data_IF_573269568160
#
_entry.id   IF_573269568160
#
_cell.length_a   1.000
_cell.length_b   1.000
_cell.length_c   1.000
_cell.angle_alpha   90.00
_cell.angle_beta   90.00
_cell.angle_gamma   90.00
#
_symmetry.space_group_name_H-M   'P 1'
#
loop_
_entity.id
_entity.type
_entity.pdbx_description
1 polymer ?
#
# COMPACT_ATOMS: atom_id res chain seq x y z
N UNK A 1 9.03 15.61 5.86
CA UNK A 1 9.20 14.01 7.21
C UNK A 1 10.28 13.04 6.49
N UNK A 2 10.89 12.70 7.78
CA UNK A 2 12.20 11.58 7.02
C UNK A 2 11.22 10.55 6.62
N UNK A 3 11.67 9.49 5.58
CA UNK A 3 10.47 8.84 4.61
C UNK A 3 9.97 7.22 5.58
N UNK A 4 10.69 7.01 6.44
CA UNK A 4 9.88 6.50 7.84
C UNK A 4 8.74 6.96 8.23
N UNK A 5 8.23 8.33 8.28
CA UNK A 5 7.61 9.08 9.40
C UNK A 5 6.01 8.78 8.29
N UNK A 6 6.54 8.40 7.00
CA UNK A 6 5.17 7.85 6.00
C UNK A 6 4.85 6.50 5.89
N UNK A 7 3.00 6.78 5.78
CA UNK A 7 2.89 5.29 5.82
C UNK A 7 2.28 5.13 4.25
N UNK A 8 2.60 3.90 3.92
CA UNK A 8 1.87 3.84 2.43
C UNK A 8 1.67 2.72 2.56
N UNK A 9 0.10 2.86 2.16
CA UNK A 9 -0.60 1.54 1.79
C UNK A 9 -0.90 0.84 0.91
N UNK A 10 -1.11 -0.60 -0.02
CA UNK A 10 -1.69 -1.09 -0.98
C UNK A 10 -2.67 -1.76 -0.92
N UNK A 11 -4.03 -1.00 -0.98
CA UNK A 11 -4.99 -2.28 -0.38
C UNK A 11 -4.85 -2.65 1.36
N UNK A 12 -4.35 -1.90 2.03
CA UNK A 12 -4.32 -1.98 3.79
C UNK A 12 -3.28 -3.00 3.55
N UNK A 13 -2.19 -3.22 2.40
CA UNK A 13 -0.95 -3.92 2.98
C UNK A 13 0.07 -2.98 3.19
N UNK A 14 0.67 -3.15 4.31
CA UNK A 14 1.77 -1.93 3.94
C UNK A 14 3.04 -2.05 3.11
N UNK A 15 3.13 -1.21 2.50
CA UNK A 15 4.09 -0.70 1.27
C UNK A 15 5.47 0.05 1.72
N UNK A 16 6.58 -1.17 2.26
CA UNK A 16 8.25 0.04 2.54
C UNK A 16 8.82 0.89 1.52
N UNK A 17 8.71 0.24 0.52
CA UNK A 17 9.33 1.05 -0.50
C UNK A 17 8.50 1.10 -1.79
N UNK A 18 7.37 2.21 -1.85
CA UNK A 18 6.93 2.32 -3.34
C UNK A 18 7.24 2.88 -4.63
N UNK A 19 8.91 2.73 -4.71
CA UNK A 19 9.24 2.95 -6.00
C UNK A 19 10.52 2.05 -6.55
N UNK A 20 10.86 2.08 -8.01
CA UNK A 20 11.47 1.06 -8.82
C UNK A 20 12.49 1.92 -8.89
N UNK A 21 13.75 1.40 -9.73
CA UNK A 21 14.71 2.00 -9.98
C UNK A 21 15.50 3.34 -9.06
N UNK A 22 15.64 3.40 -7.82
CA UNK A 22 15.70 4.42 -7.10
C UNK A 22 15.07 5.45 -7.29
N UNK A 23 13.77 5.53 -7.52
CA UNK A 23 13.00 6.24 -7.13
C UNK A 23 12.53 7.01 -8.62
N UNK A 24 12.85 6.34 -9.64
CA UNK A 24 12.48 6.94 -11.35
C UNK A 24 11.07 6.20 -11.41
N UNK A 25 10.33 5.10 -10.81
CA UNK A 25 9.60 4.64 -11.19
C UNK A 25 8.32 4.29 -9.87
N UNK A 26 7.21 4.57 -10.10
CA UNK A 26 6.07 4.22 -9.24
C UNK A 26 6.08 2.61 -9.35
N UNK A 27 5.61 1.83 -8.17
CA UNK A 27 5.34 0.84 -8.77
C UNK A 27 3.90 0.86 -8.47
N UNK A 28 3.36 1.79 -8.52
CA UNK A 28 1.38 1.66 -8.92
C UNK A 28 1.40 2.24 -10.61
N UNK A 29 0.36 1.69 -10.96
CA UNK A 29 0.09 1.52 -12.29
C UNK A 29 -1.14 2.08 -12.25
N UNK A 30 -1.34 2.98 -13.09
CA UNK A 30 -2.57 4.03 -13.17
C UNK A 30 -3.61 3.04 -14.08
N UNK A 31 -3.50 2.13 -14.47
CA UNK A 31 -4.45 1.07 -15.03
C UNK A 31 -5.19 0.39 -13.72
N UNK A 32 -4.07 0.08 -12.56
CA UNK A 32 -5.13 -1.12 -11.44
C UNK A 32 -5.18 -0.14 -10.43
N UNK A 33 -4.96 1.08 -10.39
CA UNK A 33 -5.87 2.04 -9.66
C UNK A 33 -7.38 2.06 -9.97
N UNK A 34 -7.98 2.65 -8.57
CA UNK A 34 -9.27 2.80 -8.37
C UNK A 34 -9.40 4.69 -7.50
N UNK A 35 -8.92 4.07 -6.45
CA UNK A 35 -8.27 5.67 -6.29
C UNK A 35 -6.67 5.75 -5.29
N UNK A 36 -6.55 7.02 -4.69
CA UNK A 36 -5.43 7.25 -4.06
C UNK A 36 -5.64 8.62 -3.42
N UNK A 37 -5.87 8.00 -1.72
CA UNK A 37 -6.14 9.31 -0.95
C UNK A 37 -4.64 9.41 -0.48
N UNK A 38 -4.20 11.02 -0.12
CA UNK A 38 -3.00 11.10 0.27
C UNK A 38 -3.31 12.55 1.21
N UNK A 39 -2.84 12.05 2.45
CA UNK A 39 -3.19 12.94 3.62
C UNK A 39 -1.82 13.47 4.07
N UNK A 40 -1.22 15.09 4.10
CA UNK A 40 -0.04 15.31 4.05
C UNK A 40 0.14 16.25 5.77
N UNK A 41 -1.22 16.44 5.76
CA UNK A 41 -1.63 16.69 7.32
C UNK A 41 -2.73 16.31 8.02
N UNK A 42 -3.14 15.91 9.05
CA UNK A 42 -4.63 16.08 9.49
C UNK A 42 -5.37 14.71 9.01
N UNK A 43 -5.09 14.04 9.43
CA UNK A 43 -5.40 12.57 8.98
C UNK A 43 -6.25 12.17 10.01
N UNK A 44 -7.45 11.32 10.17
CA UNK A 44 -8.08 11.22 10.91
C UNK A 44 -7.71 9.84 11.98
N UNK A 45 -8.10 9.87 13.05
CA UNK A 45 -7.98 8.98 14.18
C UNK A 45 -7.57 7.57 13.85
N UNK A 46 -8.18 7.42 12.95
CA UNK A 46 -8.21 5.63 12.02
C UNK A 46 -6.39 5.24 11.71
N UNK A 47 -5.98 6.76 11.33
CA UNK A 47 -4.59 6.14 11.20
C UNK A 47 -3.13 6.66 12.10
N UNK A 48 -2.75 5.51 13.04
CA UNK A 48 -1.56 5.82 13.87
C UNK A 48 -0.25 5.53 13.12
N UNK A 49 0.38 5.57 14.15
CA UNK A 49 2.03 5.38 14.27
C UNK A 49 2.63 6.03 13.17
N UNK A 50 2.05 7.21 12.56
CA UNK A 50 2.70 8.09 11.61
C UNK A 50 2.64 9.59 12.09
N UNK A 51 3.42 10.21 11.37
CA UNK A 51 3.48 11.49 12.11
C UNK A 51 3.21 13.01 10.74
N UNK A 52 3.66 11.86 9.62
CA UNK A 52 4.16 12.68 8.17
C UNK A 52 3.21 13.07 7.23
N UNK A 53 3.00 11.94 6.35
CA UNK A 53 1.67 11.46 5.76
C UNK A 53 1.37 10.54 5.68
N UNK A 54 0.52 10.05 5.19
CA UNK A 54 -0.54 8.82 4.97
C UNK A 54 -0.50 8.75 3.07
N UNK A 55 -0.48 7.42 2.64
CA UNK A 55 -0.40 7.55 0.85
C UNK A 55 -1.10 5.99 1.21
N UNK A 56 -3.11 5.99 1.51
CA UNK A 56 -3.76 4.90 1.04
C UNK A 56 -4.54 4.56 -0.59
N UNK A 57 -3.93 3.54 -0.70
CA UNK A 57 -4.32 3.77 -2.64
C UNK A 57 -5.35 1.95 -2.29
N UNK A 58 -5.90 2.35 -3.05
CA UNK A 58 -7.38 1.24 -3.30
C UNK A 58 -6.50 0.94 -5.19
N UNK A 59 -6.75 -0.80 -5.37
CA UNK A 59 -7.38 -0.97 -6.26
C UNK A 59 -8.50 -1.02 -6.90
N UNK A 60 -8.63 -1.17 -7.92
CA UNK A 60 -9.83 -1.43 -8.82
C UNK A 60 -10.43 -3.09 -8.75
N UNK A 61 -11.50 -3.52 -8.55
CA UNK A 61 -12.39 -5.07 -8.91
C UNK A 61 -11.65 -5.51 -10.12
N UNK A 62 -11.78 -6.91 -9.93
CA UNK A 62 -12.09 -7.37 -11.63
C UNK A 62 -13.46 -6.80 -12.25
N UNK A 63 -13.38 -7.34 -13.50
CA UNK A 63 -14.74 -6.91 -14.20
C UNK A 63 -15.45 -8.37 -13.60
N UNK A 64 -16.70 -8.16 -13.10
CA UNK A 64 -17.68 -8.91 -12.97
C UNK A 64 -18.61 -9.53 -14.35
N UNK A 65 -18.67 -8.94 -15.17
CA UNK A 65 -19.78 -8.86 -16.60
C UNK A 65 -18.83 -9.91 -17.60
N UNK A 66 -17.93 -9.99 -18.31
CA UNK A 66 -16.71 -10.12 -19.21
C UNK A 66 -15.56 -10.24 -18.80
N UNK A 67 -14.61 -11.03 -19.60
CA UNK A 67 -13.40 -11.00 -19.53
C UNK A 67 -12.83 -10.01 -19.93
N UNK A 68 -11.86 -9.55 -19.95
CA UNK A 68 -10.77 -7.92 -20.37
C UNK A 68 -9.47 -7.99 -20.35
N UNK A 69 -8.91 -7.99 -20.98
CA UNK A 69 -7.44 -7.85 -21.21
C UNK A 69 -6.46 -6.58 -21.75
N UNK A 70 -5.56 -6.04 -21.11
CA UNK A 70 -4.89 -4.81 -21.92
C UNK A 70 -3.66 -5.27 -21.63
N UNK A 71 -2.97 -5.00 -22.84
CA UNK A 71 -1.43 -5.20 -23.10
C UNK A 71 -0.80 -4.26 -23.21
N UNK A 72 0.24 -3.83 -22.80
CA UNK A 72 1.18 -2.52 -23.19
C UNK A 72 2.46 -3.04 -23.56
N UNK A 73 3.43 -2.25 -24.83
CA UNK A 73 4.56 -2.91 -24.60
C UNK A 73 5.17 -1.34 -24.89
N UNK A 74 6.28 -0.86 -24.48
CA UNK A 74 6.98 0.21 -24.97
C UNK A 74 9.21 0.15 -24.81
N UNK A 75 9.60 0.95 -25.35
CA UNK A 75 11.30 0.33 -25.40
C UNK A 75 11.63 -0.10 -24.56
N UNK A 76 10.72 0.23 -23.28
CA UNK A 76 11.39 0.16 -21.82
C UNK A 76 10.72 -0.98 -20.86
N UNK A 77 9.67 -1.25 -20.93
CA UNK A 77 8.60 -2.34 -20.38
C UNK A 77 7.43 -2.79 -20.88
N UNK A 78 6.89 -3.82 -20.52
CA UNK A 78 5.83 -4.38 -21.04
C UNK A 78 5.19 -4.27 -19.70
N UNK A 79 3.53 -4.66 -20.09
CA UNK A 79 2.36 -4.81 -18.66
C UNK A 79 1.28 -5.46 -19.47
N UNK A 80 0.97 -6.71 -18.46
CA UNK A 80 -0.31 -7.15 -18.92
C UNK A 80 -1.07 -7.36 -17.64
N UNK A 81 -2.47 -7.15 -18.28
CA UNK A 81 -3.45 -7.04 -17.18
C UNK A 81 -4.54 -7.67 -17.62
N UNK A 82 -5.23 -8.26 -16.89
CA UNK A 82 -6.10 -9.48 -17.14
C UNK A 82 -7.49 -9.70 -16.08
N UNK A 83 -8.74 -9.34 -15.96
CA UNK A 83 -9.60 -9.14 -15.75
C UNK A 83 -10.65 -10.48 -15.78
N UNK A 84 -11.08 -11.09 -15.17
CA UNK A 84 -12.34 -11.98 -15.57
C UNK A 84 -13.86 -12.11 -14.35
N UNK A 85 -15.02 -12.54 -15.06
CA UNK A 85 -15.60 -13.16 -13.63
C UNK A 85 -15.39 -14.34 -13.59
N UNK A 86 -15.70 -14.63 -12.24
CA UNK A 86 -15.44 -16.23 -11.78
C UNK A 86 -17.09 -16.47 -11.35
N UNK A 87 -17.63 -17.92 -11.75
CA UNK A 87 -18.72 -18.70 -11.40
C UNK A 87 -19.85 -18.43 -12.32
N UNK A 88 -21.16 -18.40 -11.98
CA UNK A 88 -22.11 -18.10 -12.65
C UNK A 88 -22.38 -16.86 -12.48
N UNK A 89 -22.87 -16.62 -13.76
CA UNK A 89 -23.60 -15.18 -13.56
C UNK A 89 -25.13 -14.99 -13.54
N UNK A 90 -25.57 -14.13 -12.70
CA UNK A 90 -27.21 -14.23 -12.48
C UNK A 90 -27.42 -13.00 -13.86
N UNK A 91 -29.23 -13.28 -13.70
CA UNK A 91 -30.09 -12.58 -14.85
C UNK A 91 -29.69 -11.67 -15.80
N UNK A 92 -29.16 -10.87 -15.18
CA UNK A 92 -28.49 -9.04 -15.52
C UNK A 92 -27.03 -9.45 -16.43
N UNK A 93 -26.24 -10.89 -16.49
CA UNK A 93 -24.93 -11.16 -16.60
C UNK A 93 -23.94 -11.04 -16.24
N UNK A 94 -24.09 -10.68 -14.47
CA UNK A 94 -23.04 -10.49 -13.51
C UNK A 94 -22.68 -11.46 -12.62
N UNK A 95 -21.55 -11.46 -12.37
CA UNK A 95 -21.00 -12.66 -11.81
C UNK A 95 -20.80 -12.29 -9.66
N UNK A 96 -20.84 -12.96 -9.15
CA UNK A 96 -20.50 -12.47 -7.70
C UNK A 96 -18.81 -12.44 -7.72
N UNK A 97 -18.17 -13.11 -8.25
CA UNK A 97 -17.07 -13.05 -7.99
C UNK A 97 -16.51 -12.60 -9.25
N UNK A 98 -14.71 -12.06 -9.17
CA UNK A 98 -14.01 -11.44 -9.88
C UNK A 98 -12.71 -11.81 -9.40
N UNK A 99 -11.44 -11.70 -10.81
CA UNK A 99 -10.34 -12.15 -10.67
C UNK A 99 -10.01 -10.96 -11.49
N UNK A 100 -8.41 -9.86 -10.77
CA UNK A 100 -7.76 -9.00 -11.65
C UNK A 100 -6.37 -9.69 -11.14
N UNK A 101 -5.90 -9.50 -12.37
CA UNK A 101 -4.34 -9.88 -12.41
C UNK A 101 -3.30 -8.34 -13.11
N UNK A 102 -2.24 -8.11 -12.71
CA UNK A 102 -1.40 -7.41 -13.51
C UNK A 102 -0.43 -7.76 -13.28
N UNK A 103 0.73 -8.02 -14.89
CA UNK A 103 2.02 -8.24 -14.06
C UNK A 103 2.75 -6.82 -15.25
N UNK A 104 3.75 -6.50 -14.84
CA UNK A 104 4.74 -5.44 -15.43
C UNK A 104 6.07 -5.82 -15.03
N UNK A 105 6.84 -6.09 -16.44
CA UNK A 105 8.39 -6.26 -15.91
C UNK A 105 9.30 -4.99 -17.05
N UNK A 106 9.92 -4.82 -16.66
CA UNK A 106 11.28 -3.96 -17.40
C UNK A 106 12.48 -4.60 -18.20
N UNK A 107 12.58 -4.23 -19.12
CA UNK A 107 13.63 -4.60 -20.20
C UNK A 107 14.62 -3.60 -20.52
N UNK A 108 14.89 -2.71 -19.95
CA UNK A 108 15.57 -1.49 -19.96
C UNK A 108 17.13 -1.84 -19.82
N UNK A 109 17.61 -2.63 -19.55
CA UNK A 109 18.78 -3.05 -18.99
C UNK A 109 19.46 -4.04 -20.68
N UNK A 110 18.29 -4.16 -21.19
CA UNK A 110 18.21 -5.26 -22.78
C UNK A 110 18.76 -4.13 -23.99
N UNK A 111 17.29 -3.12 -23.62
CA UNK A 111 16.95 -2.48 -25.12
C UNK A 111 17.65 -0.54 -24.83
N UNK A 112 18.20 -0.50 -23.64
CA UNK A 112 19.19 0.89 -23.70
C UNK A 112 20.25 1.06 -24.64
N UNK A 113 21.23 -0.24 -24.56
CA UNK A 113 22.34 -0.25 -25.54
C UNK A 113 22.07 -0.44 -27.00
N UNK A 114 20.76 -0.79 -27.46
CA UNK A 114 20.24 -1.09 -28.66
C UNK A 114 19.68 0.09 -29.27
N UNK A 115 19.16 0.84 -28.52
CA UNK A 115 18.57 2.05 -28.61
C UNK A 115 19.60 2.84 -28.61
N UNK A 116 20.33 3.34 -27.81
CA UNK A 116 20.91 3.85 -27.73
C UNK A 116 22.43 3.57 -27.16
N UNK A 117 23.28 3.49 -28.53
CA UNK A 117 24.74 3.07 -28.06
C UNK A 117 25.84 3.68 -27.23
N UNK A 118 25.63 5.25 -27.03
CA UNK A 118 26.30 5.90 -26.40
C UNK A 118 26.19 5.72 -25.04
N UNK A 119 24.97 5.07 -24.20
CA UNK A 119 24.93 4.72 -23.12
C UNK A 119 26.04 3.68 -22.23
N UNK A 120 25.75 2.48 -23.41
CA UNK A 120 26.94 1.07 -22.89
C UNK A 120 28.38 1.77 -23.11
N UNK A 121 28.87 2.62 -23.97
CA UNK A 121 30.30 3.20 -23.96
C UNK A 121 30.92 4.05 -23.13
N UNK A 122 30.02 4.88 -22.49
CA UNK A 122 29.58 6.33 -21.44
C UNK A 122 29.62 5.60 -20.14
N UNK A 123 28.63 4.73 -19.90
CA UNK A 123 27.81 4.22 -18.64
C UNK A 123 27.78 2.99 -18.34
N UNK A 124 28.17 2.06 -19.24
CA UNK A 124 28.03 0.25 -19.13
C UNK A 124 26.85 -0.28 -19.28
N UNK A 125 25.89 0.93 -19.76
CA UNK A 125 24.48 0.69 -19.90
C UNK A 125 23.39 0.87 -18.79
N UNK A 126 22.07 0.67 -18.77
CA UNK A 126 21.07 1.09 -17.73
C UNK A 126 21.39 -0.23 -16.98
N UNK A 127 21.35 0.66 -14.86
CA UNK A 127 21.61 -0.85 -14.50
C UNK A 127 20.57 -1.45 -13.61
N UNK A 128 18.97 -0.82 -14.26
CA UNK A 128 17.92 -0.95 -13.85
C UNK A 128 17.10 -2.17 -14.54
N UNK A 129 16.77 -2.99 -13.90
CA UNK A 129 15.52 -4.21 -13.95
C UNK A 129 14.43 -4.01 -12.92
N UNK A 130 13.14 -4.39 -13.30
CA UNK A 130 11.96 -4.59 -12.21
C UNK A 130 11.02 -5.64 -13.03
N UNK A 131 10.54 -6.19 -11.85
CA UNK A 131 9.52 -6.76 -11.98
C UNK A 131 8.03 -6.93 -10.89
N UNK A 132 6.72 -6.81 -11.38
CA UNK A 132 5.51 -6.54 -10.48
C UNK A 132 5.29 -7.21 -11.15
N UNK A 133 4.65 -8.17 -10.09
CA UNK A 133 2.82 -8.66 -10.22
C UNK A 133 2.03 -8.99 -8.89
N UNK A 134 0.71 -8.42 -9.18
CA UNK A 134 -0.74 -8.18 -8.48
C UNK A 134 -1.58 -8.81 -8.78
N UNK A 135 -2.35 -9.55 -7.81
CA UNK A 135 -3.73 -9.97 -8.30
C UNK A 135 -4.63 -9.90 -6.91
N UNK A 136 -5.60 -9.89 -7.42
CA UNK A 136 -7.14 -9.77 -6.42
C UNK A 136 -8.22 -9.99 -6.94
N UNK A 137 -8.69 -11.33 -5.93
CA UNK A 137 -9.78 -11.87 -5.89
C UNK A 137 -11.11 -10.98 -5.06
N UNK A 138 -12.17 -11.14 -5.87
CA UNK A 138 -12.80 -10.05 -5.02
C UNK A 138 -14.48 -11.35 -5.08
N UNK A 139 -15.23 -11.16 -4.08
CA UNK A 139 -16.35 -11.66 -4.32
C UNK A 139 -17.61 -10.93 -3.47
N UNK A 140 -18.88 -10.42 -3.91
CA UNK A 140 -19.74 -9.23 -3.54
C UNK A 140 -20.88 -10.19 -3.70
N UNK A 141 -21.94 -9.66 -2.80
CA UNK A 141 -23.06 -10.28 -2.75
C UNK A 141 -24.08 -8.78 -3.44
N UNK A 142 -25.30 -9.29 -3.09
CA UNK A 142 -26.06 -8.43 -3.81
C UNK A 142 -26.88 -7.03 -2.59
N UNK A 143 -26.32 -7.25 -1.77
CA UNK A 143 -26.44 -5.89 -0.79
C UNK A 143 -25.03 -5.02 -0.56
N UNK A 144 -23.89 -5.68 -1.67
CA UNK A 144 -22.93 -4.90 -1.39
C UNK A 144 -21.79 -5.45 -0.25
N UNK A 145 -21.95 -6.22 0.65
CA UNK A 145 -20.73 -6.64 1.36
C UNK A 145 -20.15 -7.68 0.62
N UNK A 146 -18.15 -7.46 0.72
CA UNK A 146 -17.56 -7.94 -0.34
C UNK A 146 -16.16 -8.38 0.55
N UNK A 147 -15.69 -9.48 0.71
CA UNK A 147 -14.86 -10.11 0.60
C UNK A 147 -13.68 -10.14 -0.35
N UNK A 148 -12.61 -9.55 0.12
CA UNK A 148 -11.54 -9.68 -1.16
C UNK A 148 -10.48 -10.00 -0.58
N UNK A 149 -9.42 -11.30 -1.16
CA UNK A 149 -7.76 -11.71 -1.35
C UNK A 149 -6.84 -11.15 -2.45
N UNK A 150 -5.99 -10.72 -1.68
CA UNK A 150 -4.90 -9.62 -2.85
C UNK A 150 -3.59 -10.39 -2.32
N UNK A 151 -2.66 -10.26 -3.04
CA UNK A 151 -0.86 -10.69 -3.52
C UNK A 151 -0.14 -9.54 -4.26
N UNK A 152 0.58 -9.26 -3.59
CA UNK A 152 1.80 -8.45 -4.73
C UNK A 152 3.47 -8.84 -4.55
N UNK A 153 3.76 -8.86 -5.45
CA UNK A 153 5.36 -8.98 -5.59
C UNK A 153 6.20 -8.28 -6.14
N UNK A 154 6.58 -7.33 -6.12
CA UNK A 154 7.82 -6.26 -6.63
C UNK A 154 8.96 -6.62 -5.91
N UNK A 155 9.79 -7.18 -7.49
CA UNK A 155 11.57 -7.25 -7.44
C UNK A 155 11.67 -6.00 -8.15
N UNK A 156 12.87 -5.29 -7.86
CA UNK A 156 14.04 -4.35 -8.34
C UNK A 156 15.53 -4.88 -8.25
N UNK A 157 16.36 -4.30 -8.87
CA UNK A 157 17.83 -4.55 -9.13
C UNK A 157 18.27 -3.20 -9.73
N UNK A 158 19.19 -2.70 -9.39
CA UNK A 158 20.41 -1.94 -9.43
C UNK A 158 21.65 -2.24 -9.61
N UNK A 159 22.20 -2.71 -11.07
CA UNK A 159 23.31 -3.47 -11.03
C UNK A 159 24.52 -2.56 -11.72
N UNK A 160 25.57 -2.01 -10.99
CA UNK A 160 26.32 -0.97 -11.19
C UNK A 160 27.56 -1.75 -12.19
N UNK A 161 28.13 -2.81 -11.49
CA UNK A 161 28.96 -3.72 -12.53
C UNK A 161 28.20 -4.91 -12.20
N UNK A 162 29.15 -6.36 -12.64
CA UNK A 162 28.93 -7.42 -12.56
C UNK A 162 29.03 -7.83 -10.58
N UNK A 163 29.49 -7.19 -9.71
CA UNK A 163 29.95 -7.44 -8.41
C UNK A 163 29.48 -6.11 -7.32
N UNK A 164 28.99 -5.05 -7.77
CA UNK A 164 28.46 -3.97 -7.25
C UNK A 164 26.81 -4.14 -7.73
N UNK A 165 25.78 -3.90 -6.32
CA UNK A 165 24.67 -3.51 -7.04
C UNK A 165 24.38 -3.31 -5.51
N UNK A 166 22.51 -3.09 -5.64
CA UNK A 166 21.41 -2.69 -4.72
C UNK A 166 19.94 -3.84 -5.19
N UNK A 167 19.51 -4.34 -4.60
CA UNK A 167 18.33 -5.42 -5.11
C UNK A 167 17.41 -5.10 -4.13
N UNK A 168 16.31 -5.50 -4.44
CA UNK A 168 14.93 -5.58 -3.39
C UNK A 168 13.57 -6.21 -3.72
N UNK A 169 13.59 -6.59 -3.18
CA UNK A 169 12.10 -7.47 -2.94
C UNK A 169 11.15 -6.64 -2.03
N UNK A 170 10.11 -6.87 -2.45
CA UNK A 170 8.64 -6.69 -1.92
C UNK A 170 7.51 -7.36 -1.83
N UNK A 171 7.25 -8.15 -0.89
CA UNK A 171 5.64 -8.69 -1.06
C UNK A 171 4.97 -8.81 -0.23
N UNK A 172 3.48 -9.06 -0.61
CA UNK A 172 2.26 -8.91 0.35
C UNK A 172 1.04 -9.86 0.45
N UNK A 173 0.50 -9.86 1.57
CA UNK A 173 -0.83 -10.71 0.84
C UNK A 173 -1.88 -10.21 2.06
N UNK A 174 -2.63 -10.32 2.11
CA UNK A 174 -4.26 -9.75 2.70
C UNK A 174 -5.73 -9.97 1.98
N UNK A 175 -6.61 -10.10 3.28
CA UNK A 175 -7.48 -9.86 3.43
C UNK A 175 -8.38 -8.76 3.43
N UNK A 176 -9.39 -8.70 3.23
CA UNK A 176 -10.65 -7.30 3.44
C UNK A 176 -11.96 -8.30 3.20
N UNK A 177 -12.72 -7.40 4.52
CA UNK A 177 -13.93 -7.74 4.31
C UNK A 177 -14.82 -6.46 4.68
N UNK A 178 -15.98 -6.02 4.08
CA UNK A 178 -17.44 -5.32 4.02
C UNK A 178 -18.18 -5.15 4.57
N UNK A 179 -18.48 -5.57 5.48
CA UNK A 179 -20.61 -5.94 5.41
C UNK A 179 -20.92 -4.91 5.64
N UNK A 180 -22.23 -4.92 5.08
CA UNK A 180 -23.49 -3.75 5.10
C UNK A 180 -24.98 -4.42 5.63
N UNK A 181 -24.88 -4.96 6.90
CA UNK A 181 -26.24 -5.52 7.22
C UNK A 181 -27.08 -4.62 6.99
N UNK A 182 -28.30 -5.76 6.22
CA UNK A 182 -29.62 -5.11 5.94
C UNK A 182 -30.66 -4.21 6.92
N UNK A 183 -31.03 -3.44 6.83
CA UNK A 183 -32.05 -2.17 7.59
C UNK A 183 -31.20 -1.71 8.33
N UNK A 184 -29.94 -1.51 8.15
CA UNK A 184 -28.66 -0.99 9.07
C UNK A 184 -27.95 0.32 8.83
N UNK A 185 -28.00 1.80 9.60
CA UNK A 185 -27.13 2.66 9.37
C UNK A 185 -25.51 2.00 9.22
N UNK A 186 -25.35 0.96 9.40
CA UNK A 186 -24.01 0.34 9.99
C UNK A 186 -22.96 -0.26 9.09
N UNK A 187 -21.81 0.27 8.67
CA UNK A 187 -21.07 -0.27 7.79
C UNK A 187 -20.00 -1.13 8.77
N UNK A 188 -19.69 -2.38 8.63
CA UNK A 188 -18.40 -2.90 9.10
C UNK A 188 -17.25 -3.28 8.26
N UNK A 189 -15.83 -2.83 8.63
CA UNK A 189 -15.33 -3.16 7.54
C UNK A 189 -14.01 -4.06 8.51
N UNK A 190 -13.32 -4.81 8.27
CA UNK A 190 -12.10 -5.47 8.61
C UNK A 190 -10.73 -5.56 7.22
N UNK A 191 -10.27 -5.51 7.77
CA UNK A 191 -8.53 -6.00 7.12
C UNK A 191 -7.63 -6.99 7.93
N UNK A 192 -6.44 -7.68 6.96
CA UNK A 192 -5.86 -8.19 7.60
C UNK A 192 -4.76 -8.09 6.74
N UNK A 193 -3.51 -7.91 6.61
CA UNK A 193 -2.38 -8.21 5.46
C UNK A 193 -1.04 -8.43 6.87
N UNK A 194 0.00 -9.27 5.55
CA UNK A 194 1.12 -9.34 5.36
C UNK A 194 2.00 -8.49 4.49
N UNK A 195 3.48 -8.28 4.98
CA UNK A 195 4.26 -7.59 4.13
C UNK A 195 5.34 -7.39 4.52
N UNK A 196 6.39 -7.83 3.08
CA UNK A 196 7.72 -8.15 3.93
C UNK A 196 8.85 -6.84 2.52
N UNK A 197 9.89 -6.52 3.45
CA UNK A 197 10.50 -5.66 2.27
C UNK A 197 12.28 -6.37 2.80
N UNK A 198 12.85 -6.72 1.68
CA UNK A 198 14.42 -7.56 1.84
C UNK A 198 14.78 -6.48 0.83
N UNK A 199 15.85 -5.91 1.11
CA UNK A 199 17.26 -5.00 0.72
C UNK A 199 18.33 -5.45 0.82
N UNK A 200 19.21 -6.06 -0.51
CA UNK A 200 20.45 -6.19 -0.07
C UNK A 200 21.77 -5.54 -1.31
N UNK A 201 22.21 -4.90 -0.61
CA UNK A 201 23.77 -4.25 -1.30
C UNK A 201 24.81 -4.56 -0.98
N UNK A 202 25.38 -4.94 -2.52
CA UNK A 202 26.24 -5.68 -2.45
C UNK A 202 27.85 -4.81 -3.01
N UNK A 203 28.67 -4.42 -2.43
CA UNK A 203 29.21 -3.79 -3.01
C UNK A 203 30.81 -4.45 -3.23
N UNK A 204 31.35 -5.58 -1.99
CA UNK A 204 31.67 -7.02 -2.36
C UNK A 204 31.32 -7.99 -1.98
N UNK A 205 31.30 -8.38 -3.12
CA UNK A 205 30.85 -9.74 -3.22
C UNK A 205 30.77 -10.92 -1.83
N UNK A 206 32.00 -10.71 -1.00
CA UNK A 206 32.36 -11.38 0.54
C UNK A 206 31.74 -10.63 1.28
N UNK A 207 30.83 -9.40 1.00
CA UNK A 207 30.39 -8.92 2.25
C UNK A 207 29.42 -7.84 2.50
N UNK A 208 28.20 -8.37 1.74
CA UNK A 208 26.94 -8.47 1.66
C UNK A 208 26.14 -7.47 3.15
N UNK A 209 25.89 -6.19 2.18
CA UNK A 209 24.55 -5.93 3.68
C UNK A 209 23.44 -6.26 3.51
N UNK A 210 22.60 -6.80 4.23
CA UNK A 210 21.17 -6.56 4.20
C UNK A 210 20.24 -6.49 5.05
N UNK A 211 19.11 -5.95 4.53
CA UNK A 211 18.18 -5.45 5.83
C UNK A 211 16.83 -6.47 5.21
N UNK A 212 16.25 -6.88 6.36
CA UNK A 212 14.44 -7.41 6.18
C UNK A 212 13.90 -6.62 7.11
N UNK A 213 12.59 -6.17 6.51
CA UNK A 213 11.47 -5.59 7.09
C UNK A 213 10.19 -6.97 7.16
N UNK A 214 9.80 -7.39 7.85
CA UNK A 214 8.53 -8.24 8.34
C UNK A 214 7.55 -7.92 8.86
N UNK A 215 6.44 -7.50 8.18
CA UNK A 215 5.37 -6.66 9.27
C UNK A 215 4.03 -7.71 8.79
N UNK A 216 3.05 -7.37 9.94
CA UNK A 216 1.41 -7.83 9.56
C UNK A 216 0.93 -6.36 10.19
N UNK A 217 -0.47 -5.73 9.62
CA UNK A 217 -1.45 -5.02 9.80
C UNK A 217 -2.73 -6.03 9.55
N UNK A 218 -3.77 -5.59 10.84
CA UNK A 218 -4.93 -5.99 10.90
C UNK A 218 -5.95 -4.64 11.93
N UNK A 219 -6.96 -4.99 11.32
CA UNK A 219 -8.15 -3.35 11.96
C UNK A 219 -9.29 -4.45 11.46
N UNK A 220 -10.64 -3.15 12.47
CA UNK A 220 -11.60 -4.10 12.90
C UNK A 220 -12.44 -2.10 13.01
N UNK A 221 -13.51 -2.42 11.87
CA UNK A 221 -14.05 -0.84 11.86
C UNK A 221 -15.40 -0.47 11.59
N UNK A 222 -15.47 0.12 13.11
CA UNK A 222 -17.13 0.06 12.40
C UNK A 222 -17.75 1.57 12.44
N UNK A 223 -18.30 2.13 11.06
CA UNK A 223 -19.10 3.03 10.55
C UNK A 223 -20.48 3.58 10.89
N UNK A 224 -20.98 4.12 12.03
CA UNK A 224 -22.57 4.69 11.66
C UNK A 224 -23.14 5.74 10.99
N UNK A 225 -23.97 5.89 10.58
CA UNK A 225 -23.90 7.10 9.27
C UNK A 225 -25.74 7.97 10.22
N UNK A 226 -25.16 8.85 10.52
CA UNK A 226 -26.23 9.77 11.47
C UNK A 226 -27.12 10.45 10.06
N UNK A 227 -28.15 9.98 9.97
CA UNK A 227 -28.68 11.01 9.08
C UNK A 227 -28.65 11.09 7.57
N UNK A 228 -28.13 12.43 6.82
CA UNK A 228 -28.29 11.79 5.51
C UNK A 228 -26.32 12.54 5.09
N UNK A 229 -25.63 12.74 6.21
CA UNK A 229 -23.85 13.23 5.95
C UNK A 229 -23.52 13.03 7.10
N UNK A 230 -23.85 12.78 8.81
CA UNK A 230 -23.04 12.81 9.80
C UNK A 230 -22.40 11.06 9.67
N UNK A 231 -21.49 11.25 10.19
CA UNK A 231 -21.44 9.75 10.43
C UNK A 231 -19.80 9.70 12.03
N UNK A 232 -20.02 8.12 12.60
CA UNK A 232 -19.87 8.25 13.67
C UNK A 232 -18.77 6.65 13.65
N UNK A 233 -17.19 7.10 13.36
CA UNK A 233 -16.16 6.10 12.79
C UNK A 233 -15.54 5.30 14.31
N UNK A 234 -15.47 4.15 14.46
CA UNK A 234 -14.54 3.80 15.80
C UNK A 234 -14.10 2.36 15.17
N UNK A 235 -12.97 1.96 15.97
CA UNK A 235 -12.21 0.79 15.09
C UNK A 235 -11.18 0.57 16.68
N UNK A 236 -10.77 -0.44 16.27
CA UNK A 236 -9.60 -1.57 16.74
C UNK A 236 -8.28 -1.62 15.25
N UNK A 237 -7.06 -0.84 15.71
CA UNK A 237 -5.96 -2.04 14.92
C UNK A 237 -4.83 -2.42 15.77
N UNK A 238 -4.23 -3.48 15.09
CA UNK A 238 -2.87 -3.97 15.33
C UNK A 238 -1.65 -3.99 14.29
N UNK A 239 -0.99 -3.63 14.62
CA UNK A 239 0.68 -3.71 13.87
C UNK A 239 1.44 -4.08 14.44
N UNK A 240 2.23 -4.97 13.75
CA UNK A 240 3.61 -5.65 14.10
C UNK A 240 4.79 -5.37 13.11
N UNK A 241 5.96 -5.88 13.79
CA UNK A 241 7.09 -5.38 12.52
C UNK A 241 8.10 -6.52 13.38
N UNK A 242 8.92 -7.07 12.54
CA UNK A 242 9.92 -7.54 12.95
C UNK A 242 10.97 -7.23 11.63
N UNK A 243 12.02 -6.61 12.08
CA UNK A 243 13.53 -6.19 11.52
C UNK A 243 14.46 -6.83 11.96
N UNK A 244 15.36 -7.09 10.88
CA UNK A 244 16.64 -7.71 10.67
C UNK A 244 18.03 -7.18 9.85
N UNK A 245 18.65 -6.82 10.50
CA UNK A 245 19.90 -5.98 9.62
C UNK A 245 21.30 -6.51 10.18
N UNK A 246 21.83 -7.13 8.85
CA UNK A 246 22.99 -7.66 8.73
C UNK A 246 24.35 -6.94 8.14
N UNK A 247 25.46 -6.48 8.64
CA UNK A 247 25.95 -5.99 7.87
C UNK A 247 27.61 -6.75 8.45
N UNK A 248 28.49 -6.94 7.68
CA UNK A 248 29.57 -7.04 7.82
C UNK A 248 30.98 -6.15 7.19
N UNK A 249 31.79 -5.65 7.98
CA UNK A 249 32.99 -4.73 7.65
C UNK A 249 34.03 -5.01 6.70
N UNK A 250 34.90 -4.84 6.41
CA UNK A 250 36.44 -4.82 5.33
C UNK A 250 37.03 -6.09 6.43
N UNK A 251 37.27 -5.72 7.82
CA UNK A 251 37.49 -6.39 8.82
C UNK A 251 37.33 -7.55 8.94
N UNK A 252 36.58 -7.89 8.70
CA UNK A 252 35.12 -9.32 8.89
C UNK A 252 34.91 -9.12 9.97
N UNK A 253 34.56 -7.99 10.91
CA UNK A 253 33.36 -7.55 12.06
C UNK A 253 31.78 -7.55 11.64
N UNK A 254 31.11 -8.64 11.88
CA UNK A 254 29.80 -8.80 12.09
C UNK A 254 28.81 -7.95 12.85
N UNK A 255 27.92 -6.97 12.49
CA UNK A 255 26.99 -6.55 13.34
C UNK A 255 25.78 -7.70 12.39
N UNK A 256 24.70 -7.62 13.23
CA UNK A 256 23.55 -8.23 13.10
C UNK A 256 22.45 -7.99 14.50
N UNK A 257 21.30 -7.04 14.20
CA UNK A 257 20.59 -6.52 15.06
C UNK A 257 19.16 -6.92 14.32
N UNK A 258 18.35 -7.29 15.27
CA UNK A 258 17.25 -7.71 15.39
C UNK A 258 16.32 -6.59 16.61
N UNK A 259 14.95 -6.28 15.88
CA UNK A 259 14.09 -5.69 16.80
C UNK A 259 12.62 -6.28 16.19
N UNK A 260 11.89 -5.87 17.45
CA UNK A 260 10.53 -6.46 17.52
C UNK A 260 9.62 -5.50 18.18
N UNK A 261 8.68 -5.20 17.53
CA UNK A 261 7.69 -4.37 18.14
C UNK A 261 5.83 -4.25 17.52
N UNK A 262 5.45 -4.71 18.41
CA UNK A 262 4.03 -4.54 18.35
C UNK A 262 3.20 -3.33 18.95
N UNK A 263 2.15 -2.81 18.36
CA UNK A 263 1.41 -1.48 18.77
C UNK A 263 -0.29 -2.25 18.66
N UNK A 264 -0.90 -1.48 19.57
CA UNK A 264 -2.23 -1.53 19.80
C UNK A 264 -2.74 -0.33 19.89
N UNK A 265 -3.86 -0.10 18.55
CA UNK A 265 -4.56 1.51 18.23
C UNK A 265 -6.30 1.01 18.53
N UNK A 266 -6.48 1.97 19.55
CA UNK A 266 -8.26 2.15 19.22
C UNK A 266 -8.64 3.39 19.20
N UNK A 267 -9.58 3.73 18.24
CA UNK A 267 -9.49 4.75 18.34
C UNK A 267 -11.03 5.48 17.60
N UNK A 268 -11.78 6.65 17.44
CA UNK A 268 -13.13 7.15 17.62
C UNK A 268 -13.00 8.59 16.60
N UNK A 269 -14.01 8.92 15.90
CA UNK A 269 -13.78 10.28 15.09
C UNK A 269 -15.71 9.93 14.71
N UNK A 270 -15.58 11.44 15.10
CA UNK A 270 -17.25 11.86 14.88
C UNK A 270 -16.97 13.11 13.74
N UNK A 271 -17.80 12.70 12.66
CA UNK A 271 -17.78 13.62 11.16
C UNK A 271 -18.65 14.15 11.08
N UNK A 272 -18.93 15.32 11.80
CA UNK A 272 -20.10 16.37 11.05
C UNK A 272 -20.31 17.37 10.09
N UNK A 273 -20.96 17.25 9.27
CA UNK A 273 -21.15 17.87 7.78
C UNK A 273 -22.32 19.15 7.86
N UNK A 274 -22.07 20.17 7.95
CA UNK A 274 -23.31 20.93 8.12
C UNK A 274 -22.90 21.76 6.29
N UNK A 275 -23.83 23.00 5.99
CA UNK A 275 -23.49 23.74 4.60
C UNK A 275 -21.84 23.91 4.74
N UNK A 276 -21.87 24.93 5.62
CA UNK A 276 -20.44 25.63 5.37
C UNK A 276 -19.01 24.90 6.46
N UNK A 277 -19.36 24.19 7.07
CA UNK A 277 -18.52 23.96 8.01
C UNK A 277 -18.31 22.11 8.18
N UNK A 278 -17.51 21.89 8.02
CA UNK A 278 -16.82 20.08 8.27
C UNK A 278 -16.25 19.86 9.68
N UNK A 279 -16.40 19.54 10.48
CA UNK A 279 -16.09 19.15 11.98
C UNK A 279 -15.78 17.70 12.12
N UNK A 280 -14.65 17.76 12.69
CA UNK A 280 -14.16 16.09 12.86
C UNK A 280 -12.91 15.93 13.89
N UNK A 281 -13.77 15.81 15.24
CA UNK A 281 -13.31 15.57 16.14
C UNK A 281 -12.87 13.77 16.29
N UNK A 282 -11.43 13.89 17.14
CA UNK A 282 -11.01 12.26 16.87
C UNK A 282 -10.57 12.09 18.37
N UNK A 283 -10.18 11.19 18.57
CA UNK A 283 -9.43 10.55 20.09
C UNK A 283 -8.88 9.19 19.59
N UNK A 284 -7.15 8.73 19.81
CA UNK A 284 -6.70 7.59 19.23
C UNK A 284 -6.13 7.09 21.19
N UNK A 285 -6.28 6.29 21.23
CA UNK A 285 -5.43 5.38 22.13
C UNK A 285 -4.45 4.52 21.64
N UNK A 286 -3.44 4.94 21.94
CA UNK A 286 -2.40 3.80 21.19
C UNK A 286 -1.49 3.32 22.07
N UNK A 287 -1.26 2.26 22.12
CA UNK A 287 0.12 1.29 23.21
C UNK A 287 0.83 0.58 22.44
N UNK A 288 2.05 0.91 22.62
CA UNK A 288 3.62 0.70 21.91
C UNK A 288 4.23 -0.19 23.03
N UNK A 289 3.74 -2.05 22.42
CA UNK A 289 4.32 -2.99 23.35
C UNK A 289 5.67 -3.15 23.55
N UNK A 290 6.44 -2.56 22.88
CA UNK A 290 8.23 -2.97 22.54
C UNK A 290 8.41 -1.74 24.46
N UNK A 291 7.38 -0.12 23.88
CA UNK A 291 7.83 0.69 25.45
C UNK A 291 7.37 0.10 26.17
N UNK A 292 6.35 -0.62 26.16
CA UNK A 292 5.40 -0.57 27.52
C UNK A 292 4.32 0.74 27.66
N UNK A 293 4.47 1.75 26.70
CA UNK A 293 3.65 2.91 26.67
C UNK A 293 2.49 3.30 26.19
N UNK A 294 1.34 3.77 26.47
CA UNK A 294 -0.03 4.38 26.07
C UNK A 294 0.44 5.51 25.75
N UNK A 295 -0.15 5.88 24.41
CA UNK A 295 -0.41 7.60 24.20
C UNK A 295 -1.95 7.98 23.91
N UNK A 296 -2.30 9.33 24.50
CA UNK A 296 -3.52 9.54 24.08
C UNK A 296 -3.47 10.50 23.13
N UNK A 297 -3.79 10.57 21.48
CA UNK A 297 -4.01 11.44 20.53
C UNK A 297 -5.19 12.23 20.59
N UNK A 298 -5.83 13.15 20.56
CA UNK A 298 -6.66 13.67 20.26
C UNK A 298 -6.60 14.20 19.00
N UNK A 299 -7.22 14.45 17.73
CA UNK A 299 -7.06 15.00 16.59
C UNK A 299 -8.22 15.90 16.49
N UNK A 300 -8.13 16.83 15.35
CA UNK A 300 -9.29 17.62 15.36
C UNK A 300 -9.41 18.21 13.40
N UNK A 301 -9.76 17.84 13.10
CA UNK A 301 -10.28 17.95 11.50
C UNK A 301 -11.24 19.22 11.63
N UNK A 302 -10.96 20.31 10.69
CA UNK A 302 -11.95 21.09 10.35
C UNK A 302 -11.36 21.36 8.97
N UNK A 303 -12.76 21.85 8.27
CA UNK A 303 -12.90 21.85 6.87
C UNK A 303 -14.44 23.11 6.63
N UNK A 304 -13.61 24.78 6.31
CA UNK A 304 -14.40 25.49 6.09
C UNK A 304 -14.89 25.79 4.58
N UNK A 305 -15.67 25.85 3.68
CA UNK A 305 -16.58 26.37 2.88
C UNK A 305 -16.79 28.00 2.75
N UNK A 306 -15.99 28.58 2.01
CA UNK A 306 -16.03 30.05 2.49
C UNK A 306 -17.32 30.10 0.75
N UNK A 307 -16.52 29.80 -0.39
CA UNK A 307 -17.36 29.64 -1.75
C UNK A 307 -17.04 28.20 -2.36
N UNK A 308 -17.80 27.92 -3.15
CA UNK A 308 -17.82 26.69 -4.17
C UNK A 308 -16.34 26.05 -4.43
N UNK A 309 -15.66 27.34 -4.66
CA UNK A 309 -14.05 26.94 -5.59
C UNK A 309 -12.93 27.57 -4.05
N UNK A 310 -13.38 28.40 -3.13
CA UNK A 310 -12.50 28.44 -2.01
C UNK A 310 -13.00 27.94 -0.87
N UNK A 311 -11.75 26.71 -0.59
CA UNK A 311 -11.93 26.04 0.79
C UNK A 311 -10.55 26.48 1.80
N UNK A 312 -11.21 26.06 3.16
CA UNK A 312 -9.82 26.24 4.06
C UNK A 312 -9.79 24.76 4.71
N UNK A 313 -8.88 24.11 4.66
CA UNK A 313 -8.83 22.84 6.00
C UNK A 313 -7.87 23.06 6.89
N UNK A 314 -7.85 22.54 8.18
CA UNK A 314 -6.49 22.31 9.04
C UNK A 314 -6.88 21.21 10.00
#
# INVERSE_FOLDING_TARGET
>A
GAPIQNLVMLDGMILYNPFHSIGFFSVFDTDVLQSANVYTAGFGAEYGSRNSSVMDITTRDGNRSRVKAKAYASTFMSKLLLEAPLGKKDKNGIANNSLFISGKTSYLRETAPVLYPYVETRFGGLPFTFNDLYGKFTTQNKSGSKLTAKAFNFSDAVMLDSAKGIQWDSWGYGVNFMVIPPASATLIEGDFAQSQYFIQSTENPDQPRNSTINGFNGGLDFTYFIGKADEFKYGIDLIGYDTDFNYTNSLGLSLNQQESTTELGGYFNYRKVGPLLVIEPGLRLHYYGSLSELSIEPRLGLKYNFTEDFRFKA
#
